data_IF_950239702504
#
_entry.id   IF_950239702504
#
_cell.length_a   1.000
_cell.length_b   1.000
_cell.length_c   1.000
_cell.angle_alpha   90.00
_cell.angle_beta   90.00
_cell.angle_gamma   90.00
#
_symmetry.space_group_name_H-M   'P 1'
#
loop_
_entity.id
_entity.type
_entity.pdbx_description
1 polymer ?
#
# COMPACT_ATOMS: atom_id res chain seq x y z
N UNK A 1 -25.10 -0.59 6.99
CA UNK A 1 -23.97 0.16 7.10
C UNK A 1 -23.18 -1.14 6.62
N UNK A 2 -22.80 -1.20 5.30
CA UNK A 2 -21.60 -2.77 4.89
C UNK A 2 -20.17 -2.02 5.46
N UNK A 3 -19.14 -3.65 6.16
CA UNK A 3 -18.30 -3.36 6.27
C UNK A 3 -17.41 -3.52 5.39
N UNK A 4 -16.61 -2.72 5.05
CA UNK A 4 -15.64 -3.29 3.62
C UNK A 4 -14.91 -4.71 4.00
N UNK A 5 -15.28 -5.20 2.95
CA UNK A 5 -14.68 -6.96 2.95
C UNK A 5 -13.18 -7.01 2.54
N UNK A 6 -12.98 -7.65 3.70
CA UNK A 6 -11.41 -8.20 3.67
C UNK A 6 -11.31 -8.86 2.04
N UNK A 7 -9.92 -7.89 1.37
CA UNK A 7 -9.83 -8.65 0.00
C UNK A 7 -9.70 -10.83 0.30
N UNK A 8 -10.00 -11.42 -0.42
CA UNK A 8 -10.16 -12.51 -0.68
C UNK A 8 -8.16 -13.12 -0.19
N UNK A 9 -7.64 -12.51 -0.79
CA UNK A 9 -6.31 -12.86 -0.82
C UNK A 9 -5.17 -12.60 0.55
N UNK A 10 -5.80 -11.58 1.26
CA UNK A 10 -5.40 -10.91 2.82
C UNK A 10 -6.35 -11.65 3.79
N UNK A 11 -6.95 -13.10 3.36
CA UNK A 11 -7.64 -14.26 4.54
C UNK A 11 -6.37 -14.58 5.46
N UNK A 12 -6.70 -14.65 6.46
CA UNK A 12 -5.85 -14.94 7.34
C UNK A 12 -4.41 -14.07 8.06
N UNK A 13 -4.14 -13.20 7.33
CA UNK A 13 -3.21 -12.03 7.61
C UNK A 13 -3.59 -11.70 9.27
N UNK A 14 -3.13 -11.02 10.04
CA UNK A 14 -2.94 -10.62 11.33
C UNK A 14 -2.02 -8.97 10.93
N UNK A 15 -1.41 -9.19 10.77
CA UNK A 15 -0.32 -7.80 10.95
C UNK A 15 -0.01 -7.22 9.18
N UNK A 16 0.00 -6.37 8.91
CA UNK A 16 -0.19 -5.63 7.91
C UNK A 16 0.93 -4.40 7.42
N UNK A 17 1.86 -4.52 6.73
CA UNK A 17 1.87 -3.07 6.50
C UNK A 17 1.46 -2.75 4.97
N UNK A 18 0.84 -1.22 5.17
CA UNK A 18 0.44 -0.50 4.02
C UNK A 18 1.68 0.09 3.28
N UNK A 19 1.25 0.79 1.74
CA UNK A 19 2.43 1.53 1.35
C UNK A 19 1.78 2.03 0.01
N UNK A 20 2.36 3.31 -0.39
CA UNK A 20 1.10 4.40 -0.81
C UNK A 20 2.08 5.43 -1.72
N UNK A 21 2.11 5.74 -2.81
CA UNK A 21 2.62 6.96 -2.91
C UNK A 21 2.07 7.99 -2.71
N UNK A 22 2.79 9.13 -2.82
CA UNK A 22 2.60 10.18 -1.55
C UNK A 22 1.58 11.17 -2.60
N UNK A 23 0.99 11.19 -3.62
CA UNK A 23 -0.18 11.66 -4.02
C UNK A 23 -0.97 11.70 -3.06
N UNK A 24 -2.04 12.83 -3.45
CA UNK A 24 -3.63 12.57 -2.28
C UNK A 24 -4.53 11.88 -2.32
N UNK A 25 -4.70 11.00 -3.81
CA UNK A 25 -5.56 9.97 -3.78
C UNK A 25 -4.98 8.63 -2.95
N UNK A 26 -4.06 8.38 -3.26
CA UNK A 26 -3.05 7.40 -2.81
C UNK A 26 -3.20 7.05 -1.31
N UNK A 27 -2.48 8.11 -0.55
CA UNK A 27 -2.69 8.40 0.68
C UNK A 27 -4.28 8.01 1.29
N UNK A 28 -5.18 9.43 0.23
CA UNK A 28 -6.57 8.86 1.42
C UNK A 28 -6.90 7.11 1.35
N UNK A 29 -6.88 6.71 0.14
CA UNK A 29 -6.72 5.25 0.66
C UNK A 29 -6.37 4.74 1.20
N UNK A 30 -4.92 4.73 1.11
CA UNK A 30 -4.15 3.62 2.28
C UNK A 30 -4.58 3.67 3.91
N UNK A 31 -5.12 5.34 3.98
CA UNK A 31 -5.76 5.48 5.03
C UNK A 31 -6.99 4.78 5.61
N UNK A 32 -7.74 5.26 4.49
CA UNK A 32 -9.58 4.47 4.14
C UNK A 32 -9.13 3.02 4.32
N UNK A 33 -7.98 2.26 3.68
CA UNK A 33 -8.41 0.63 4.32
C UNK A 33 -7.37 0.92 5.52
N UNK A 34 -6.38 1.26 5.65
CA UNK A 34 -5.76 1.34 7.55
C UNK A 34 -6.85 1.28 8.42
N UNK A 35 -7.98 1.83 8.09
CA UNK A 35 -9.07 2.35 8.99
C UNK A 35 -9.69 1.03 9.59
N UNK A 36 -10.03 0.66 8.04
CA UNK A 36 -11.20 -0.75 7.68
C UNK A 36 -10.32 -2.01 7.97
N UNK A 37 -9.10 -1.62 8.29
CA UNK A 37 -8.51 -3.02 8.88
C UNK A 37 -8.73 -3.39 10.16
N UNK A 38 -9.11 -4.44 10.28
CA UNK A 38 -9.46 -5.53 11.82
C UNK A 38 -8.38 -6.27 12.81
N UNK A 39 -7.32 -5.97 11.76
CA UNK A 39 -5.99 -6.34 12.73
C UNK A 39 -5.00 -5.47 12.67
N UNK A 40 -3.56 -5.87 12.92
CA UNK A 40 -2.88 -4.68 13.17
C UNK A 40 -2.35 -4.09 11.98
N UNK A 41 -2.06 -2.88 11.70
CA UNK A 41 -1.88 -2.20 11.01
C UNK A 41 -0.41 -1.74 11.42
N UNK A 42 1.31 -2.31 11.28
CA UNK A 42 2.53 -1.94 11.67
C UNK A 42 3.20 -0.64 11.31
N UNK A 43 2.82 -0.18 9.73
CA UNK A 43 3.00 0.60 9.39
C UNK A 43 2.01 1.32 8.15
N UNK A 44 2.06 2.73 7.98
CA UNK A 44 1.52 3.46 6.88
C UNK A 44 2.73 3.98 6.20
N UNK A 45 3.40 3.19 4.84
CA UNK A 45 4.83 4.45 4.66
C UNK A 45 4.59 4.55 2.92
N UNK A 46 4.53 6.10 3.06
CA UNK A 46 4.84 7.04 1.72
C UNK A 46 5.66 6.72 1.21
N UNK A 47 6.01 6.93 0.05
CA UNK A 47 7.20 7.45 -1.14
C UNK A 47 7.00 8.33 -2.09
N UNK A 48 7.69 8.97 -2.38
CA UNK A 48 7.71 9.66 -3.78
C UNK A 48 7.57 8.99 -4.78
N UNK A 49 7.24 9.55 -5.97
CA UNK A 49 8.13 9.53 -7.39
C UNK A 49 9.10 9.23 -7.55
N UNK A 50 9.90 10.32 -7.12
CA UNK A 50 11.29 10.33 -7.17
C UNK A 50 12.06 10.40 -5.50
N UNK A 51 12.95 9.64 -4.96
CA UNK A 51 13.44 9.49 -3.91
C UNK A 51 14.99 9.48 -4.27
N UNK A 52 15.16 10.49 -3.15
CA UNK A 52 17.44 10.61 -3.19
C UNK A 52 17.28 9.21 -2.42
N UNK A 53 16.64 7.87 -1.22
CA UNK A 53 16.95 7.17 -1.42
C UNK A 53 15.96 6.09 -1.01
N UNK A 54 15.76 5.14 -2.10
CA UNK A 54 14.58 3.55 -1.29
C UNK A 54 14.77 2.84 -0.64
N UNK A 55 15.85 2.75 0.00
CA UNK A 55 16.58 1.80 1.18
C UNK A 55 15.30 2.19 2.61
N UNK A 56 15.45 3.34 2.30
CA UNK A 56 14.43 3.98 3.59
C UNK A 56 13.25 3.17 3.71
N UNK A 57 12.41 3.51 2.37
CA UNK A 57 11.40 3.57 2.33
C UNK A 57 11.12 1.35 2.58
N UNK A 58 12.05 1.05 1.91
CA UNK A 58 12.12 -0.47 1.58
C UNK A 58 12.46 -0.93 3.07
N UNK A 59 12.99 -0.22 3.98
CA UNK A 59 13.42 -0.68 5.28
C UNK A 59 12.16 -0.58 5.91
N UNK A 60 11.76 0.50 6.38
CA UNK A 60 10.54 0.63 6.90
C UNK A 60 9.56 -0.15 6.40
N UNK A 61 9.28 -0.70 5.34
CA UNK A 61 8.01 -1.26 4.65
C UNK A 61 8.16 -2.52 5.01
N UNK A 62 9.37 -2.91 5.27
CA UNK A 62 9.41 -4.55 5.84
C UNK A 62 9.62 -4.74 6.94
N UNK A 63 9.97 -3.67 8.15
CA UNK A 63 10.01 -3.59 9.52
C UNK A 63 8.93 -4.40 10.21
N UNK A 64 9.17 -5.26 11.22
CA UNK A 64 8.73 -5.97 12.23
C UNK A 64 7.84 -7.36 11.25
N UNK A 65 8.24 -7.44 10.23
CA UNK A 65 8.33 -8.92 9.93
C UNK A 65 6.18 -9.16 9.23
N UNK A 66 5.47 -8.05 8.63
CA UNK A 66 3.89 -8.35 8.89
C UNK A 66 3.49 -9.85 7.47
N UNK A 67 2.35 -10.06 8.13
CA UNK A 67 2.10 -11.26 7.28
C UNK A 67 1.91 -10.85 5.61
N UNK A 68 1.25 -9.54 5.67
CA UNK A 68 0.78 -9.17 4.19
C UNK A 68 1.84 -8.19 4.51
N UNK A 69 2.05 -7.55 2.57
CA UNK A 69 2.08 -6.30 2.22
C UNK A 69 0.85 -5.37 0.96
N UNK A 70 0.54 -4.41 1.75
CA UNK A 70 -0.63 -4.07 0.89
C UNK A 70 -0.18 -3.02 0.17
N UNK A 71 -0.03 -2.15 -1.31
CA UNK A 71 0.51 -1.37 -1.95
C UNK A 71 -1.12 -0.53 -2.91
N UNK A 72 -0.86 0.61 -2.37
CA UNK A 72 -1.60 1.91 -2.84
C UNK A 72 -0.91 2.58 -3.69
N UNK A 73 -0.46 2.76 -4.99
CA UNK A 73 0.80 3.67 -5.50
C UNK A 73 0.46 3.30 -7.15
N UNK A 74 0.85 4.49 -7.91
CA UNK A 74 1.09 4.64 -9.00
C UNK A 74 2.42 3.80 -9.40
N UNK A 75 2.43 3.58 -10.82
CA UNK A 75 3.20 2.17 -11.31
C UNK A 75 4.96 2.69 -10.86
N UNK A 76 4.87 4.06 -11.79
CA UNK A 76 6.67 4.89 -11.09
C UNK A 76 7.50 4.28 -10.07
N UNK A 77 6.74 5.31 -8.69
CA UNK A 77 7.52 4.92 -7.87
C UNK A 77 7.20 3.73 -7.13
N UNK A 78 6.46 2.42 -7.44
CA UNK A 78 6.07 1.53 -7.20
C UNK A 78 7.39 0.67 -7.70
N UNK A 79 7.65 0.76 -9.44
CA UNK A 79 8.47 -0.27 -9.70
C UNK A 79 10.44 0.33 -9.08
N UNK A 80 10.14 1.31 -8.59
CA UNK A 80 11.50 1.79 -8.04
C UNK A 80 12.04 1.73 -6.43
N UNK A 81 10.60 1.02 -5.88
CA UNK A 81 10.16 0.50 -4.77
C UNK A 81 10.36 -1.43 -4.61
N UNK A 82 9.99 -1.70 -5.49
CA UNK A 82 9.82 -3.20 -6.04
C UNK A 82 11.67 -3.52 -6.00
N UNK A 83 12.07 -2.76 -6.82
CA UNK A 83 13.56 -3.32 -7.29
C UNK A 83 14.53 -3.07 -6.38
N UNK A 84 14.29 -2.14 -5.15
CA UNK A 84 14.78 -1.95 -4.20
C UNK A 84 14.33 -3.09 -3.11
N UNK A 85 12.98 -3.13 -3.06
CA UNK A 85 13.02 -4.46 -1.73
C UNK A 85 13.30 -6.10 -1.92
N UNK A 86 13.20 -6.15 -3.64
CA UNK A 86 14.09 -7.35 -4.11
C UNK A 86 15.57 -7.30 -3.42
N UNK A 87 16.41 -6.15 -3.54
CA UNK A 87 17.59 -6.75 -3.47
C UNK A 87 18.12 -6.38 -2.16
N UNK A 88 17.22 -5.78 -1.13
CA UNK A 88 17.68 -5.32 0.49
C UNK A 88 17.18 -5.44 1.58
N UNK A 89 16.00 -6.45 1.19
CA UNK A 89 15.05 -6.39 2.57
C UNK A 89 14.83 -8.32 2.32
N UNK A 90 14.09 -8.91 3.53
CA UNK A 90 13.12 -10.12 3.47
C UNK A 90 11.71 -9.92 2.78
N UNK A 91 11.89 -8.61 1.66
CA UNK A 91 9.98 -8.98 0.84
C UNK A 91 9.99 -9.99 0.06
N UNK A 92 8.30 -10.03 0.18
CA UNK A 92 8.14 -11.53 -0.53
C UNK A 92 6.92 -10.72 -1.25
N UNK A 93 7.33 -10.91 -2.76
CA UNK A 93 6.14 -10.80 -3.53
C UNK A 93 4.80 -11.31 -3.77
N UNK A 94 5.07 -12.97 -3.13
CA UNK A 94 4.19 -13.56 -2.95
C UNK A 94 2.83 -13.15 -2.00
N UNK A 95 3.22 -11.88 -0.82
CA UNK A 95 2.72 -11.87 0.38
C UNK A 95 2.30 -10.75 -0.36
N UNK A 96 2.78 -9.76 -0.83
CA UNK A 96 2.30 -8.50 -2.09
C UNK A 96 1.32 -8.53 -3.08
N UNK A 97 0.47 -7.78 -2.39
CA UNK A 97 -1.30 -6.90 -2.83
C UNK A 97 -1.35 -5.36 -3.03
N UNK A 98 -1.29 -5.62 -4.45
CA UNK A 98 -2.17 -4.30 -5.06
C UNK A 98 -3.62 -4.05 -4.48
N UNK A 99 -3.99 -2.55 -4.03
CA UNK A 99 -5.50 -2.02 -4.23
C UNK A 99 -5.14 -1.40 -5.21
N UNK A 100 -6.54 -1.26 -6.37
CA UNK A 100 -6.50 -0.48 -7.36
C UNK A 100 -7.64 0.30 -7.12
N UNK A 101 -7.17 1.62 -6.52
CA UNK A 101 -7.95 3.16 -6.81
C UNK A 101 -8.95 2.64 -7.66
N UNK A 102 -10.34 2.67 -7.52
CA UNK A 102 -11.42 3.25 -8.36
C UNK A 102 -11.32 4.53 -8.77
N UNK A 103 -11.33 4.49 -10.33
CA UNK A 103 -11.45 5.34 -10.94
C UNK A 103 -12.54 6.20 -10.16
N UNK A 104 -12.34 7.53 -10.13
CA UNK A 104 -13.83 8.34 -9.77
C UNK A 104 -14.20 9.14 -11.06
N UNK A 105 -15.25 8.26 -11.70
CA UNK A 105 -16.05 8.65 -12.29
C UNK A 105 -16.46 9.87 -12.25
N UNK A 106 -16.23 10.86 -13.31
CA UNK A 106 -16.20 12.38 -13.05
C UNK A 106 -17.80 12.24 -13.02
N UNK A 107 -18.41 13.36 -11.55
CA UNK A 107 -19.55 13.94 -12.40
C UNK A 107 -19.22 15.20 -12.71
N UNK A 108 -19.79 14.61 -14.10
CA UNK A 108 -20.47 15.91 -14.85
C UNK A 108 -21.78 16.03 -14.26
N UNK A 109 -21.75 17.44 -13.63
CA UNK A 109 -22.91 17.97 -13.37
C UNK A 109 -23.23 18.71 -14.83
N UNK A 110 -24.29 18.26 -15.50
CA UNK A 110 -24.84 19.27 -16.39
C UNK A 110 -25.50 21.01 -15.49
N UNK A 111 -24.90 21.86 -16.36
CA UNK A 111 -25.49 23.39 -15.85
C UNK A 111 -25.58 23.42 -18.02
#
# INVERSE_FOLDING_TARGET
MTRPEVPAALRGAVAITIGSSRDAPSKAAAAEFAASWHGIVLAVVDWPEEAASWLRHARRFTRGGPDAWVVVADGLGWARMVDRLARSTGWDPARTHRLFLPRRRGLHLAG
#
